data_IF_215345830167
#
_entry.id   IF_215345830167
#
_cell.length_a   1.000
_cell.length_b   1.000
_cell.length_c   1.000
_cell.angle_alpha   90.00
_cell.angle_beta   90.00
_cell.angle_gamma   90.00
#
_symmetry.space_group_name_H-M   'P 1'
#
loop_
_entity.id
_entity.type
_entity.pdbx_description
1 polymer ?
#
# COMPACT_ATOMS: atom_id res chain seq x y z
N UNK A 1 5.34 16.21 -11.04
CA UNK A 1 5.39 17.72 -11.41
C UNK A 1 5.03 18.24 -12.40
N UNK A 2 5.25 18.22 -13.38
CA UNK A 2 4.76 19.05 -14.43
C UNK A 2 3.45 18.36 -14.99
N UNK A 3 3.42 17.04 -14.82
CA UNK A 3 1.71 16.59 -15.35
C UNK A 3 0.62 17.77 -14.06
N UNK A 4 1.16 17.67 -12.80
CA UNK A 4 0.43 18.91 -11.58
C UNK A 4 0.37 20.15 -12.37
N UNK A 5 0.94 20.62 -13.12
CA UNK A 5 1.34 22.09 -13.44
C UNK A 5 2.09 22.96 -13.17
N UNK A 6 3.06 21.91 -12.12
CA UNK A 6 3.95 22.53 -11.39
C UNK A 6 5.46 22.28 -11.83
N UNK A 7 6.54 23.61 -12.09
CA UNK A 7 7.66 23.39 -12.22
C UNK A 7 8.32 22.77 -11.77
N UNK A 8 9.76 21.98 -12.11
CA UNK A 8 10.22 20.95 -11.22
C UNK A 8 11.27 21.53 -10.15
N UNK A 9 11.33 20.89 -9.12
CA UNK A 9 11.87 21.16 -8.15
C UNK A 9 12.94 20.27 -7.27
N UNK A 10 13.92 20.57 -6.49
CA UNK A 10 14.45 19.68 -5.54
C UNK A 10 13.22 19.20 -5.11
N UNK A 11 13.93 17.61 -4.89
CA UNK A 11 12.99 17.03 -3.17
C UNK A 11 14.07 16.57 -2.41
N UNK A 12 13.84 17.11 -1.07
CA UNK A 12 14.55 16.68 -0.23
C UNK A 12 14.81 15.75 0.71
N UNK A 13 15.23 15.14 1.38
CA UNK A 13 15.10 14.05 2.58
C UNK A 13 15.23 14.11 4.02
N UNK A 14 13.92 14.12 4.02
CA UNK A 14 13.60 14.30 5.83
C UNK A 14 14.15 13.21 6.83
N UNK A 15 13.73 13.44 7.54
CA UNK A 15 14.10 12.31 8.48
C UNK A 15 13.44 11.10 8.06
N UNK A 16 13.89 9.83 8.60
CA UNK A 16 13.98 8.38 8.07
C UNK A 16 13.59 8.34 6.48
N UNK A 17 14.50 8.91 5.56
CA UNK A 17 14.58 9.48 4.56
C UNK A 17 13.24 9.68 4.08
N UNK A 18 12.02 10.28 4.67
CA UNK A 18 10.77 10.56 3.70
C UNK A 18 10.89 11.44 2.95
N UNK A 19 10.64 11.88 1.56
CA UNK A 19 10.60 13.07 0.54
C UNK A 19 10.00 14.22 1.54
N UNK A 20 10.91 15.04 1.22
CA UNK A 20 10.38 16.50 1.44
C UNK A 20 9.41 17.49 0.70
N UNK A 21 8.43 17.17 0.43
CA UNK A 21 7.65 17.62 -1.00
C UNK A 21 7.71 19.31 -0.92
N UNK A 22 7.54 20.27 -1.93
CA UNK A 22 7.33 21.30 -1.85
C UNK A 22 5.04 21.80 -1.18
N UNK A 23 5.40 22.66 -0.93
CA UNK A 23 4.03 23.25 0.01
C UNK A 23 3.13 23.03 -0.95
N UNK A 24 1.82 22.56 -0.65
CA UNK A 24 0.48 22.09 -0.97
C UNK A 24 0.78 20.65 -1.96
N UNK A 25 2.36 19.85 -1.71
CA UNK A 25 2.20 18.74 -2.13
C UNK A 25 2.55 17.56 -1.23
N UNK A 26 1.67 16.26 -1.78
CA UNK A 26 1.88 15.36 -1.18
C UNK A 26 2.81 14.25 -1.71
N UNK A 27 3.36 13.30 -1.96
CA UNK A 27 3.59 12.32 -2.70
C UNK A 27 4.34 11.01 -2.18
N UNK A 28 4.63 10.13 -2.89
CA UNK A 28 5.52 8.62 -2.34
C UNK A 28 6.49 8.23 -3.69
N UNK A 29 7.55 7.86 -3.22
CA UNK A 29 8.35 7.40 -3.64
C UNK A 29 8.90 5.82 -3.64
N UNK A 30 9.42 5.55 -4.63
CA UNK A 30 9.52 3.58 -4.65
C UNK A 30 10.60 3.73 -5.88
N UNK A 31 11.71 2.58 -5.49
CA UNK A 31 11.98 2.07 -6.66
C UNK A 31 12.85 0.85 -6.17
N UNK A 32 12.90 -0.18 -7.06
CA UNK A 32 13.47 -1.84 -6.71
C UNK A 32 14.21 -1.75 -8.88
N UNK A 33 14.83 -3.54 -8.51
CA UNK A 33 15.38 -3.44 -9.33
C UNK A 33 14.23 -3.35 -11.04
N UNK A 34 14.76 -2.78 -11.88
CA UNK A 34 14.12 -2.95 -13.23
C UNK A 34 12.68 -1.36 -12.77
N UNK A 35 12.54 -0.73 -11.96
CA UNK A 35 10.98 -0.09 -11.36
C UNK A 35 11.80 1.35 -11.03
N UNK A 36 11.24 2.02 -11.29
CA UNK A 36 10.75 3.78 -10.71
C UNK A 36 10.33 4.68 -10.52
N UNK A 37 9.33 4.87 -9.61
CA UNK A 37 7.94 5.47 -9.38
C UNK A 37 7.67 6.80 -8.29
N UNK A 38 7.68 7.74 -9.04
CA UNK A 38 6.79 8.81 -7.68
C UNK A 38 5.41 8.82 -8.47
N UNK A 39 4.33 8.95 -7.22
CA UNK A 39 2.94 9.30 -6.97
C UNK A 39 3.11 10.78 -6.41
N UNK A 40 2.15 11.77 -7.02
CA UNK A 40 2.32 13.00 -6.35
C UNK A 40 0.80 13.33 -6.52
N UNK A 41 0.10 14.29 -5.50
CA UNK A 41 -0.79 14.66 -5.04
C UNK A 41 -1.24 16.43 -4.91
N UNK A 42 -2.02 17.06 -4.77
CA UNK A 42 -2.64 18.14 -4.18
C UNK A 42 -3.04 17.91 -2.83
N UNK A 43 -2.10 18.61 -1.55
CA UNK A 43 -2.80 18.24 -0.58
C UNK A 43 -3.84 19.09 -0.02
N UNK A 44 -4.69 19.13 -1.32
CA UNK A 44 -6.21 19.63 -1.19
C UNK A 44 -7.11 18.47 -1.39
N UNK A 45 -6.64 17.58 -2.08
CA UNK A 45 -7.19 16.72 -2.43
C UNK A 45 -6.74 15.06 -1.47
N UNK A 46 -5.41 15.02 -1.28
CA UNK A 46 -5.35 13.95 -0.67
C UNK A 46 -4.44 14.39 0.73
N UNK A 47 -4.61 13.97 1.25
CA UNK A 47 -3.76 14.18 2.53
C UNK A 47 -2.59 13.07 2.91
N UNK A 48 -2.89 12.00 2.34
CA UNK A 48 -1.38 11.08 2.67
C UNK A 48 -1.83 10.45 1.31
N UNK A 49 -0.17 9.75 0.45
CA UNK A 49 -0.26 8.26 0.15
C UNK A 49 1.02 7.70 0.10
N UNK A 50 0.85 6.43 -0.49
CA UNK A 50 2.29 5.52 -0.14
C UNK A 50 1.71 4.74 -1.13
N UNK A 51 3.29 4.76 -1.75
CA UNK A 51 3.73 3.58 -2.82
C UNK A 51 4.99 2.59 -2.70
N UNK A 52 4.40 1.96 -3.46
CA UNK A 52 5.84 0.48 -2.91
C UNK A 52 5.81 -0.28 -4.42
N UNK A 53 7.10 -0.56 -4.60
CA UNK A 53 7.13 -1.60 -5.59
C UNK A 53 8.15 -2.14 -5.54
N UNK A 54 8.29 -3.84 -5.82
CA UNK A 54 8.97 -5.09 -5.38
C UNK A 54 8.97 -5.46 -6.50
N UNK A 55 10.55 -6.87 -6.93
CA UNK A 55 10.75 -7.43 -7.69
C UNK A 55 9.82 -8.58 -7.58
N UNK A 56 8.75 -9.12 -8.27
CA UNK A 56 7.87 -10.35 -8.24
C UNK A 56 8.57 -11.50 -7.83
N UNK A 57 9.26 -11.70 -6.42
CA UNK A 57 9.87 -13.23 -5.96
C UNK A 57 9.77 -13.33 -4.46
N UNK A 58 10.15 -14.59 -4.11
CA UNK A 58 9.84 -14.75 -2.79
C UNK A 58 10.62 -13.82 -1.86
N UNK A 59 10.49 -13.44 -0.88
CA UNK A 59 11.32 -12.70 0.43
C UNK A 59 12.12 -14.14 0.87
N UNK A 60 13.39 -13.25 0.73
CA UNK A 60 14.55 -13.66 1.40
C UNK A 60 14.24 -14.63 2.97
N UNK A 61 14.89 -15.77 2.91
CA UNK A 61 14.92 -16.58 4.19
C UNK A 61 14.87 -15.33 5.80
N UNK A 62 14.10 -15.80 6.39
CA UNK A 62 14.10 -15.16 7.61
C UNK A 62 12.58 -13.80 7.82
N UNK A 63 12.80 -12.86 6.40
CA UNK A 63 12.19 -11.83 6.34
C UNK A 63 10.41 -11.65 6.47
N UNK A 64 10.38 -13.49 5.73
CA UNK A 64 8.97 -13.68 6.23
C UNK A 64 8.63 -13.53 7.87
N UNK A 65 9.36 -14.24 8.38
CA UNK A 65 9.11 -14.40 10.09
C UNK A 65 8.42 -12.83 10.52
N UNK A 66 9.22 -11.40 9.98
CA UNK A 66 9.08 -10.71 10.75
C UNK A 66 7.73 -9.81 9.89
N UNK A 67 7.96 -9.81 8.77
CA UNK A 67 6.85 -9.48 8.04
C UNK A 67 5.43 -10.11 8.26
N UNK A 68 4.83 -11.57 8.36
CA UNK A 68 4.27 -11.70 7.96
C UNK A 68 3.13 -12.34 9.55
N UNK A 69 2.47 -11.55 9.96
CA UNK A 69 1.61 -11.55 11.53
C UNK A 69 1.15 -13.31 11.23
N UNK A 70 1.06 -14.41 12.31
CA UNK A 70 0.21 -15.53 12.33
C UNK A 70 -1.38 -15.46 11.67
N UNK A 71 -2.11 -14.40 12.26
CA UNK A 71 -3.23 -14.48 11.51
C UNK A 71 -3.02 -14.14 9.61
N UNK A 72 -2.39 -13.55 9.35
CA UNK A 72 -2.40 -13.44 7.83
C UNK A 72 -1.40 -14.61 7.14
N UNK A 73 -0.92 -15.15 7.91
CA UNK A 73 -0.12 -16.51 7.41
C UNK A 73 -1.44 -17.74 7.53
N UNK A 74 -1.97 -17.55 8.44
CA UNK A 74 -3.36 -18.50 8.65
C UNK A 74 -4.37 -18.14 6.97
N UNK A 75 -4.54 -17.20 6.91
CA UNK A 75 -5.30 -16.62 5.83
C UNK A 75 -4.82 -16.90 4.61
N UNK A 76 -3.51 -16.78 4.37
CA UNK A 76 -2.51 -17.05 3.13
C UNK A 76 -2.47 -18.91 2.99
N UNK A 77 -2.44 -19.65 3.73
CA UNK A 77 -1.96 -20.97 4.01
C UNK A 77 -2.26 -21.92 2.49
N UNK A 78 -3.51 -21.62 2.57
CA UNK A 78 -3.97 -22.02 1.02
C UNK A 78 -3.79 -21.34 -0.29
N UNK A 79 -3.50 -20.55 -0.39
CA UNK A 79 -2.81 -19.44 -1.56
C UNK A 79 -0.65 -20.39 -1.55
N UNK A 80 -0.91 -21.28 -1.96
CA UNK A 80 0.45 -22.62 -2.12
C UNK A 80 1.51 -21.24 -2.58
N UNK A 81 2.87 -20.68 -2.42
CA UNK A 81 3.60 -20.31 -2.98
C UNK A 81 4.37 -21.03 -4.17
N UNK A 82 4.58 -20.65 -4.81
CA UNK A 82 4.43 -21.44 -6.10
C UNK A 82 4.30 -22.43 -7.01
N UNK A 83 3.32 -22.14 -7.28
CA UNK A 83 2.72 -22.90 -8.79
C UNK A 83 2.99 -22.08 -9.79
N UNK A 84 4.19 -22.66 -11.11
CA UNK A 84 4.52 -21.76 -12.26
C UNK A 84 3.83 -20.49 -12.29
N UNK A 85 4.07 -19.60 -12.30
CA UNK A 85 2.85 -18.32 -12.28
C UNK A 85 1.87 -17.59 -11.49
N UNK A 86 2.05 -18.13 -10.03
CA UNK A 86 1.07 -18.07 -8.80
C UNK A 86 1.99 -16.88 -8.38
N UNK A 87 1.22 -16.15 -7.41
CA UNK A 87 1.35 -14.65 -6.96
C UNK A 87 2.38 -15.08 -5.28
N UNK A 88 3.45 -14.25 -5.41
CA UNK A 88 4.35 -14.11 -4.29
C UNK A 88 3.85 -13.71 -2.84
N UNK A 89 2.58 -14.05 -2.67
CA UNK A 89 1.91 -13.71 -1.78
C UNK A 89 2.25 -12.86 -0.12
N UNK A 90 3.70 -13.09 0.14
CA UNK A 90 4.71 -12.79 1.20
C UNK A 90 5.35 -11.53 0.39
N UNK A 91 5.45 -11.56 -0.31
CA UNK A 91 6.23 -10.10 -1.16
C UNK A 91 5.23 -9.51 -1.24
N UNK A 92 3.78 -9.40 -1.82
CA UNK A 92 3.02 -8.56 -2.12
C UNK A 92 2.62 -8.20 -0.61
N UNK A 93 2.29 -8.95 0.49
CA UNK A 93 1.85 -8.29 1.80
C UNK A 93 3.29 -7.32 2.16
N UNK A 94 4.60 -7.78 1.49
CA UNK A 94 5.70 -6.82 2.58
C UNK A 94 5.22 -5.50 1.91
N UNK A 95 5.15 -5.42 0.46
CA UNK A 95 5.04 -4.26 -0.58
C UNK A 95 4.00 -3.66 0.14
N UNK A 96 2.74 -3.78 0.17
CA UNK A 96 1.29 -2.83 0.83
C UNK A 96 1.54 -2.91 1.83
N UNK A 97 2.10 -3.57 3.10
CA UNK A 97 3.03 -3.00 4.68
C UNK A 97 3.49 -1.87 4.31
N UNK A 98 4.42 -1.64 3.25
CA UNK A 98 5.46 -0.82 3.13
C UNK A 98 4.66 0.35 2.59
N UNK A 99 3.67 0.36 2.00
CA UNK A 99 2.76 1.64 1.53
C UNK A 99 1.91 2.05 2.03
N UNK A 100 1.14 0.91 3.25
CA UNK A 100 0.81 1.73 4.62
C UNK A 100 1.41 2.06 5.46
N UNK A 101 2.89 1.75 5.36
CA UNK A 101 3.98 2.52 6.51
C UNK A 101 4.29 3.79 6.03
N UNK A 102 4.34 4.24 4.57
CA UNK A 102 4.54 5.59 3.54
C UNK A 102 3.38 6.22 3.65
N UNK A 103 2.23 5.63 4.18
CA UNK A 103 1.22 6.58 4.15
C UNK A 103 0.80 7.47 5.34
N UNK A 104 1.27 6.11 6.30
CA UNK A 104 1.17 6.37 8.07
C UNK A 104 1.97 7.55 8.09
N UNK A 105 3.42 7.61 8.19
CA UNK A 105 4.53 8.06 8.89
C UNK A 105 4.82 9.88 8.72
N UNK A 106 4.14 10.62 7.20
CA UNK A 106 4.07 11.75 6.99
C UNK A 106 3.44 12.22 7.75
N UNK A 107 2.31 11.08 8.64
CA UNK A 107 1.45 11.98 9.51
C UNK A 107 1.46 12.09 11.10
N UNK A 108 2.35 11.01 11.44
CA UNK A 108 2.20 10.65 12.74
C UNK A 108 3.92 11.43 13.06
N UNK A 109 4.95 10.53 12.27
CA UNK A 109 6.05 11.37 12.45
C UNK A 109 6.66 9.54 13.21
N UNK A 110 5.82 9.14 13.69
CA UNK A 110 6.08 7.88 14.44
C UNK A 110 6.25 6.54 13.73
N UNK A 111 7.21 5.33 14.02
CA UNK A 111 7.30 3.89 13.68
C UNK A 111 5.93 3.43 13.77
N UNK A 112 5.83 2.21 12.18
CA UNK A 112 4.95 1.65 12.76
C UNK A 112 5.64 -0.13 11.73
N UNK A 113 5.85 -0.46 12.97
CA UNK A 113 5.86 -1.73 12.49
C UNK A 113 5.22 -3.27 11.69
N UNK A 114 5.83 -3.66 11.09
CA UNK A 114 5.00 -4.84 10.32
C UNK A 114 3.50 -5.66 11.48
N UNK A 115 4.18 -5.43 12.31
CA UNK A 115 3.04 -6.74 13.09
C UNK A 115 1.67 -5.23 13.77
N UNK A 116 2.03 -4.22 13.32
CA UNK A 116 0.84 -3.10 13.65
C UNK A 116 -0.03 -3.06 13.37
N UNK A 117 0.24 -3.75 11.88
CA UNK A 117 -1.20 -3.56 10.74
C UNK A 117 -0.90 -5.29 10.08
N UNK A 118 -2.68 -5.40 10.09
CA UNK A 118 -3.13 -6.72 9.63
C UNK A 118 -4.06 -6.76 8.63
N UNK A 119 -3.58 -7.39 7.24
CA UNK A 119 -4.21 -6.83 6.03
C UNK A 119 -4.97 -8.19 5.52
N UNK A 120 -5.86 -7.91 4.66
CA UNK A 120 -6.60 -8.91 3.95
C UNK A 120 -6.82 -8.47 2.23
N UNK A 121 -6.53 -9.11 1.77
CA UNK A 121 -6.68 -9.11 0.07
C UNK A 121 -7.89 -9.80 -0.61
N UNK A 122 -8.19 -8.60 -1.91
CA UNK A 122 -9.15 -9.12 -2.58
C UNK A 122 -8.85 -9.24 -4.36
N UNK A 123 -8.52 -9.95 -5.10
CA UNK A 123 -8.55 -10.26 -6.42
C UNK A 123 -9.12 -10.00 -7.23
N UNK A 124 -8.94 -8.97 -8.15
CA UNK A 124 -10.20 -8.69 -9.11
C UNK A 124 -10.43 -9.69 -10.26
N UNK A 125 -11.91 -10.27 -10.48
CA UNK A 125 -12.54 -11.01 -11.26
C UNK A 125 -11.64 -11.27 -12.71
N UNK A 126 -11.72 -9.76 -13.11
CA UNK A 126 -11.29 -9.73 -14.96
C UNK A 126 -9.65 -10.27 -15.16
N UNK A 127 -8.86 -10.52 -14.42
CA UNK A 127 -7.58 -11.30 -14.73
C UNK A 127 -8.01 -12.51 -15.93
N UNK A 128 -9.21 -11.88 -16.80
CA UNK A 128 -9.08 -12.74 -18.32
C UNK A 128 -8.19 -12.65 -19.37
N UNK A 129 -7.43 -12.98 -19.04
CA UNK A 129 -5.98 -13.77 -19.76
C UNK A 129 -4.80 -14.30 -19.50
N UNK A 130 -4.69 -15.97 -19.57
CA UNK A 130 -4.05 -17.05 -18.87
C UNK A 130 -2.36 -16.43 -19.03
N UNK A 131 -2.53 -15.10 -18.55
CA UNK A 131 -0.72 -14.61 -18.22
C UNK A 131 -0.62 -14.29 -16.94
N UNK A 132 0.85 -13.79 -16.08
CA UNK A 132 0.96 -13.71 -14.66
C UNK A 132 0.55 -12.95 -14.30
N UNK A 133 -0.02 -11.55 -15.15
CA UNK A 133 -0.54 -10.20 -14.87
C UNK A 133 -1.97 -10.94 -13.79
N UNK A 134 -1.74 -9.68 -12.53
CA UNK A 134 -3.27 -10.28 -11.48
C UNK A 134 -2.77 -8.60 -10.73
N UNK A 135 -4.37 -8.65 -10.39
CA UNK A 135 -4.82 -7.32 -9.43
C UNK A 135 -5.71 -7.05 -8.58
N UNK A 136 -6.08 -6.16 -7.60
CA UNK A 136 -6.74 -6.61 -6.66
C UNK A 136 -6.64 -4.82 -5.50
N UNK A 137 -7.69 -5.00 -4.55
CA UNK A 137 -7.78 -4.33 -3.59
C UNK A 137 -7.34 -5.25 -2.32
N UNK A 138 -6.62 -4.19 -1.06
CA UNK A 138 -6.51 -4.74 -0.17
C UNK A 138 -6.82 -3.59 1.22
N UNK A 139 -6.93 -4.06 2.41
CA UNK A 139 -7.48 -3.70 2.97
C UNK A 139 -6.60 -3.60 4.49
N UNK A 140 -5.95 -2.65 5.26
CA UNK A 140 -4.98 -2.71 6.62
C UNK A 140 -5.33 -2.19 7.42
N UNK A 141 -5.88 -3.17 8.20
CA UNK A 141 -6.52 -2.86 9.62
C UNK A 141 -5.40 -2.58 10.98
N UNK A 142 -5.46 -1.32 11.23
CA UNK A 142 -4.16 -0.58 11.79
C UNK A 142 -3.72 -1.03 13.32
N UNK A 143 -3.31 -1.67 14.14
CA UNK A 143 -3.61 -2.07 15.23
C UNK A 143 -2.52 -0.84 16.25
N UNK A 144 -2.18 -0.65 16.03
CA UNK A 144 -1.73 0.90 16.33
C UNK A 144 -2.32 1.83 15.90
N UNK A 145 -3.05 3.37 16.82
CA UNK A 145 -3.76 3.97 16.38
C UNK A 145 -3.23 5.32 16.72
N UNK A 146 -3.72 6.28 15.80
CA UNK A 146 -3.04 7.67 15.84
C UNK A 146 -4.00 8.54 15.47
N UNK A 147 -4.76 9.43 15.92
CA UNK A 147 -5.68 10.73 15.53
C UNK A 147 -5.51 11.17 14.03
N UNK A 148 -4.53 11.22 13.48
CA UNK A 148 -3.67 11.81 12.01
C UNK A 148 -4.54 10.71 10.88
N UNK A 149 -4.63 9.30 11.34
CA UNK A 149 -5.21 8.26 10.56
C UNK A 149 -5.99 7.52 10.69
N UNK A 150 -7.01 6.99 9.88
CA UNK A 150 -7.88 6.06 10.30
C UNK A 150 -7.72 4.85 10.80
N UNK A 151 -8.55 3.90 11.13
CA UNK A 151 -8.50 2.70 11.52
C UNK A 151 -8.10 1.47 10.91
N UNK A 152 -8.53 1.86 9.51
CA UNK A 152 -8.52 1.43 8.65
C UNK A 152 -8.12 2.04 7.57
N UNK A 153 -6.98 1.56 6.21
CA UNK A 153 -6.87 1.97 5.05
C UNK A 153 -7.25 1.07 4.35
N UNK A 154 -7.31 1.46 2.79
CA UNK A 154 -7.73 0.77 1.84
C UNK A 154 -6.59 1.47 0.78
N UNK A 155 -6.71 0.00 0.26
CA UNK A 155 -5.15 0.26 -1.06
C UNK A 155 -5.52 -0.72 -2.07
N UNK A 156 -4.32 -0.49 -3.09
CA UNK A 156 -4.47 -1.48 -4.66
C UNK A 156 -3.42 -1.99 -4.90
N UNK A 157 -3.63 -2.90 -5.61
CA UNK A 157 -2.24 -3.93 -5.48
C UNK A 157 -2.56 -4.24 -7.51
N UNK A 158 -0.99 -4.25 -7.77
CA UNK A 158 -0.74 -5.13 -9.22
C UNK A 158 0.45 -6.13 -9.53
N UNK A 159 0.53 -7.00 -9.67
CA UNK A 159 1.54 -7.75 -10.63
C UNK A 159 1.39 -7.86 -11.50
N UNK A 160 2.45 -7.31 -12.28
CA UNK A 160 2.77 -7.47 -13.60
C UNK A 160 4.39 -6.96 -14.31
N UNK A 161 4.60 -7.88 -15.21
CA UNK A 161 6.19 -8.13 -15.70
C UNK A 161 7.04 -7.57 -14.41
N UNK A 162 6.96 -8.97 -13.71
CA UNK A 162 7.45 -9.34 -12.18
C UNK A 162 7.93 -7.89 -11.59
N UNK A 163 6.73 -7.13 -11.39
CA UNK A 163 6.70 -6.18 -10.82
C UNK A 163 5.84 -6.58 -9.76
N UNK A 164 5.48 -6.42 -8.01
CA UNK A 164 4.58 -6.18 -7.32
C UNK A 164 4.89 -5.00 -7.06
N UNK A 165 3.30 -3.79 -7.00
CA UNK A 165 3.11 -2.92 -7.38
C UNK A 165 1.94 -2.43 -6.42
N UNK A 166 2.54 -1.52 -5.21
CA UNK A 166 1.03 -1.53 -4.18
C UNK A 166 0.77 0.10 -3.97
N UNK A 167 -0.06 0.31 -3.91
CA UNK A 167 -0.81 1.95 -3.60
C UNK A 167 -1.95 2.08 -2.48
N UNK A 168 -1.78 2.78 -1.22
CA UNK A 168 -2.73 3.57 -0.46
C UNK A 168 -2.71 5.18 -1.02
N UNK A 169 -4.24 5.54 -1.00
CA UNK A 169 -4.60 6.89 -0.55
C UNK A 169 -5.58 7.43 0.00
N UNK A 170 -4.85 8.43 1.25
CA UNK A 170 -5.80 8.87 1.91
C UNK A 170 -6.54 10.36 1.94
N UNK A 171 -7.56 10.43 1.71
CA UNK A 171 -8.43 11.25 1.77
C UNK A 171 -9.13 12.28 2.61
N UNK A 172 -8.74 13.97 2.87
CA UNK A 172 -9.02 14.52 4.14
C UNK A 172 -10.50 14.06 4.67
N UNK A 173 -11.24 13.66 3.82
CA UNK A 173 -12.60 13.97 4.04
C UNK A 173 -13.16 12.44 4.89
N UNK A 174 -11.87 11.84 5.29
CA UNK A 174 -12.11 10.11 5.85
C UNK A 174 -12.92 10.40 7.48
N UNK A 175 -12.66 11.88 7.59
CA UNK A 175 -12.86 12.37 9.16
C UNK A 175 -14.58 12.84 8.93
N UNK A 176 -15.36 13.06 7.52
CA UNK A 176 -16.41 13.74 7.54
C UNK A 176 -17.07 11.95 7.37
N UNK A 177 -16.77 10.90 7.57
CA UNK A 177 -17.24 9.61 7.36
C UNK A 177 -17.87 9.33 8.54
N UNK A 178 -19.34 8.57 8.64
CA UNK A 178 -19.85 8.20 9.85
C UNK A 178 -18.69 7.20 10.59
N UNK A 179 -18.94 8.02 12.05
CA UNK A 179 -17.80 6.71 13.08
C UNK A 179 -18.50 5.81 13.03
N UNK A 180 -18.29 4.51 12.79
CA UNK A 180 -18.47 3.28 13.26
C UNK A 180 -20.07 3.00 12.20
N UNK A 181 -19.78 2.85 11.23
CA UNK A 181 -21.04 1.60 10.04
C UNK A 181 -20.36 0.40 9.50
N UNK A 182 -19.88 -0.79 10.24
CA UNK A 182 -19.30 -2.18 9.27
C UNK A 182 -20.26 -1.94 8.02
N UNK A 183 -20.18 -1.40 6.70
CA UNK A 183 -20.51 -1.67 5.25
C UNK A 183 -21.19 -2.87 5.55
N UNK A 184 -22.64 -3.13 5.99
CA UNK A 184 -23.69 -3.84 5.15
C UNK A 184 -24.41 -3.50 3.34
N UNK A 185 -23.60 -4.12 2.68
CA UNK A 185 -23.99 -4.53 1.42
C UNK A 185 -25.77 -4.24 1.57
N UNK A 186 -26.44 -3.46 1.00
CA UNK A 186 -27.87 -3.44 0.81
C UNK A 186 -27.95 -3.85 -0.75
N UNK A 187 -27.91 -4.97 -1.30
CA UNK A 187 -28.35 -5.43 -2.76
C UNK A 187 -29.87 -5.23 -3.28
N UNK A 188 -30.41 -4.21 -3.74
CA UNK A 188 -31.73 -3.95 -4.20
C UNK A 188 -31.89 -5.18 -5.53
N UNK A 189 -32.60 -5.79 -5.65
CA UNK A 189 -33.11 -6.33 -6.63
C UNK A 189 -34.30 -5.70 -7.73
#
# INVERSE_FOLDING_TARGET
>A
MGRLGLEPVAVLHGKRGMPLWPDGIVGSLTHCDGYRAAALARAADVLSLGVDAEPHAPLPEGVGELVVRPSERERFAGSRAGEEGGIHWDRLLFSAKESVFKTWYPLTLTELDFDEADLTFRRDDDDRAGGPAASGTFTARLLRTDPAVPPVLDGRWRVEDGIVATAVLLRPNWRDGPAGSGAGWVQES
#
